data_IF_406124562556
#
_entry.id   IF_406124562556
#
_cell.length_a   1.000
_cell.length_b   1.000
_cell.length_c   1.000
_cell.angle_alpha   90.00
_cell.angle_beta   90.00
_cell.angle_gamma   90.00
#
_symmetry.space_group_name_H-M   'P 1'
#
loop_
_entity.id
_entity.type
_entity.pdbx_description
1 polymer ?
#
# COMPACT_ATOMS: atom_id res chain seq x y z
N UNK A 1 11.23 -9.80 -13.43
CA UNK A 1 10.36 -9.56 -11.99
C UNK A 1 10.05 -8.06 -12.80
N UNK A 2 10.22 -7.41 -13.68
CA UNK A 2 9.86 -5.60 -14.05
C UNK A 2 8.36 -5.87 -15.24
N UNK A 3 7.92 -6.94 -15.25
CA UNK A 3 6.36 -6.73 -15.33
C UNK A 3 5.41 -6.25 -14.03
N UNK A 4 6.09 -7.57 -12.97
CA UNK A 4 4.93 -7.00 -11.82
C UNK A 4 5.41 -5.70 -10.65
N UNK A 5 6.85 -4.92 -11.00
CA UNK A 5 7.13 -3.84 -10.70
C UNK A 5 6.12 -2.72 -11.28
N UNK A 6 5.68 -3.01 -12.73
CA UNK A 6 4.80 -2.02 -13.18
C UNK A 6 3.82 -2.17 -12.73
N UNK A 7 3.29 -3.35 -12.77
CA UNK A 7 1.81 -3.72 -12.37
C UNK A 7 1.28 -2.97 -11.11
N UNK A 8 2.52 -3.01 -10.07
CA UNK A 8 2.38 -2.92 -8.52
C UNK A 8 2.34 -1.15 -8.52
N UNK A 9 3.16 -0.81 -9.43
CA UNK A 9 2.83 0.57 -9.82
C UNK A 9 2.10 1.34 -9.88
N UNK A 10 1.22 0.61 -11.02
CA UNK A 10 0.04 1.21 -11.86
C UNK A 10 -1.11 1.01 -10.19
N UNK A 11 -1.74 -0.07 -9.76
CA UNK A 11 -2.10 -0.21 -8.80
C UNK A 11 -2.40 0.10 -7.06
N UNK A 12 -1.44 1.06 -7.06
CA UNK A 12 -0.94 1.59 -5.48
C UNK A 12 -1.63 2.98 -5.57
N UNK A 13 -2.62 3.31 -6.13
CA UNK A 13 -3.85 4.63 -6.34
C UNK A 13 -4.45 4.48 -4.44
N UNK A 14 -4.57 5.11 -3.69
CA UNK A 14 -5.19 5.16 -2.65
C UNK A 14 -6.73 5.99 -2.76
N UNK A 15 -7.74 5.68 -2.56
CA UNK A 15 -9.06 6.62 -2.37
C UNK A 15 -8.89 7.33 -1.70
N UNK A 16 -9.76 8.52 -2.34
CA UNK A 16 -9.57 9.99 -1.23
C UNK A 16 -10.15 9.30 0.46
N UNK A 17 -10.75 8.43 0.81
CA UNK A 17 -11.33 8.72 1.85
C UNK A 17 -10.64 7.86 3.11
N UNK A 18 -9.58 7.13 2.65
CA UNK A 18 -8.15 6.31 3.06
C UNK A 18 -7.27 7.29 3.28
N UNK A 19 -6.83 8.55 2.63
CA UNK A 19 -6.05 9.54 2.14
C UNK A 19 -6.14 10.37 3.77
N UNK A 20 -7.53 10.97 3.52
CA UNK A 20 -8.13 11.58 4.52
C UNK A 20 -8.17 11.05 6.23
N UNK A 21 -8.67 10.17 5.93
CA UNK A 21 -8.41 9.32 7.39
C UNK A 21 -7.19 8.92 8.16
N UNK A 22 -6.24 8.65 7.43
CA UNK A 22 -5.32 8.63 7.54
C UNK A 22 -4.30 10.03 8.28
N UNK A 23 -5.13 11.31 7.77
CA UNK A 23 -4.43 12.21 8.05
C UNK A 23 -4.74 12.64 9.18
N UNK A 24 -6.07 12.43 9.63
CA UNK A 24 -6.91 12.89 10.75
C UNK A 24 -6.26 11.59 11.92
N UNK A 25 -5.84 11.12 11.68
CA UNK A 25 -4.92 10.31 12.93
C UNK A 25 -4.72 10.61 14.06
N UNK A 26 -5.01 10.76 15.43
CA UNK A 26 -4.36 11.48 16.30
C UNK A 26 -2.49 10.57 16.53
N UNK A 27 -1.93 11.25 17.02
CA UNK A 27 -0.59 11.16 17.24
C UNK A 27 0.04 9.81 18.03
N UNK A 28 -1.41 9.77 19.01
CA UNK A 28 -0.94 8.77 19.95
C UNK A 28 -1.29 7.35 20.08
N UNK A 29 -2.38 7.24 18.62
CA UNK A 29 -3.21 6.15 17.76
C UNK A 29 -1.54 4.69 17.51
N UNK A 30 -1.32 3.90 17.66
CA UNK A 30 -0.37 3.52 17.39
C UNK A 30 -0.36 2.81 16.09
N UNK A 31 1.10 2.96 15.42
CA UNK A 31 0.88 3.18 14.07
C UNK A 31 0.86 1.83 13.38
N UNK A 32 0.58 0.40 14.21
CA UNK A 32 -0.04 -0.56 13.67
C UNK A 32 -1.27 -0.80 13.96
N UNK A 33 -2.08 -0.01 14.46
CA UNK A 33 -3.73 0.32 14.96
C UNK A 33 -4.16 1.21 13.61
N UNK A 34 -3.17 2.45 13.10
CA UNK A 34 -3.72 3.33 11.87
C UNK A 34 -3.60 2.54 11.07
N UNK A 35 -2.33 1.36 10.65
CA UNK A 35 -2.22 0.39 9.30
C UNK A 35 -3.42 -0.40 9.21
N UNK A 36 -3.77 -1.11 10.65
CA UNK A 36 -4.92 -2.19 10.30
C UNK A 36 -6.55 -1.23 10.18
N UNK A 37 -6.65 0.14 10.17
CA UNK A 37 -7.90 0.35 10.23
C UNK A 37 -7.81 1.00 8.59
N UNK A 38 -6.47 1.32 8.25
CA UNK A 38 -6.75 1.62 6.46
C UNK A 38 -6.63 0.51 6.00
N UNK A 39 -6.19 -0.43 5.94
CA UNK A 39 -6.14 -2.10 5.31
C UNK A 39 -7.75 -2.10 5.43
N UNK A 40 -8.45 -2.23 6.94
CA UNK A 40 -10.05 -2.36 7.11
C UNK A 40 -11.00 -1.53 5.97
N UNK A 41 -10.44 0.07 5.92
CA UNK A 41 -11.16 0.58 4.92
C UNK A 41 -10.91 0.19 3.93
N UNK A 42 -9.81 0.13 2.85
CA UNK A 42 -9.87 -0.19 1.87
C UNK A 42 -10.93 -1.67 1.33
N UNK A 43 -11.07 -2.38 2.01
CA UNK A 43 -11.98 -3.24 1.65
C UNK A 43 -13.44 -2.30 0.50
N UNK A 44 -13.63 -1.10 1.07
CA UNK A 44 -14.11 -0.52 0.15
C UNK A 44 -14.05 -1.17 -1.49
N UNK A 45 -12.76 -1.02 -1.85
CA UNK A 45 -12.48 -1.27 -3.15
C UNK A 45 -12.24 -2.59 -3.68
N UNK A 46 -12.65 -3.56 -2.66
CA UNK A 46 -12.82 -4.92 -3.16
C UNK A 46 -13.65 -5.54 -4.16
N UNK A 47 -12.78 -6.28 -5.57
CA UNK A 47 -13.59 -6.91 -6.36
C UNK A 47 -14.17 -7.82 -6.05
N UNK A 48 -13.35 -8.90 -5.29
CA UNK A 48 -13.95 -9.67 -4.15
C UNK A 48 -15.49 -9.63 -3.29
N UNK A 49 -15.59 -8.63 -2.94
CA UNK A 49 -16.78 -8.76 -1.73
C UNK A 49 -17.72 -8.28 -2.74
N UNK A 50 -17.59 -7.59 -4.04
CA UNK A 50 -18.43 -7.34 -4.70
C UNK A 50 -18.91 -8.43 -5.63
N UNK A 51 -17.94 -9.28 -6.28
CA UNK A 51 -18.24 -10.44 -6.90
C UNK A 51 -18.84 -11.39 -5.98
N UNK A 52 -18.79 -11.91 -4.96
CA UNK A 52 -19.24 -12.82 -4.31
C UNK A 52 -20.69 -12.39 -4.03
N UNK A 53 -20.92 -11.48 -3.30
CA UNK A 53 -22.51 -10.77 -3.32
C UNK A 53 -23.21 -11.04 -4.62
N UNK A 54 -22.36 -10.92 -6.18
CA UNK A 54 -23.08 -10.92 -7.06
C UNK A 54 -23.53 -12.25 -7.32
N UNK A 55 -23.26 -13.37 -6.68
CA UNK A 55 -22.80 -14.75 -6.85
C UNK A 55 -22.08 -15.58 -7.61
N UNK A 56 -20.79 -15.01 -7.67
CA UNK A 56 -19.91 -15.77 -9.01
C UNK A 56 -19.34 -17.09 -8.34
N UNK A 57 -19.16 -17.95 -9.47
CA UNK A 57 -18.99 -19.51 -8.98
C UNK A 57 -17.75 -18.99 -8.44
N UNK A 58 -18.13 -20.84 -7.38
CA UNK A 58 -17.45 -21.02 -6.00
C UNK A 58 -15.49 -21.47 -7.27
N UNK A 59 -15.58 -22.13 -8.12
CA UNK A 59 -14.23 -22.43 -8.96
C UNK A 59 -13.49 -20.95 -9.34
N UNK A 60 -14.10 -19.94 -9.70
CA UNK A 60 -13.58 -18.36 -10.07
C UNK A 60 -13.07 -17.81 -8.71
N UNK A 61 -13.37 -18.17 -7.67
CA UNK A 61 -13.35 -16.70 -6.44
C UNK A 61 -11.69 -16.11 -6.61
N UNK A 62 -10.53 -17.30 -6.96
CA UNK A 62 -9.29 -17.13 -6.57
C UNK A 62 -9.09 -16.15 -8.03
N UNK A 63 -9.70 -15.74 -8.87
CA UNK A 63 -9.31 -14.89 -9.55
C UNK A 63 -9.74 -13.38 -9.56
N UNK A 64 -11.05 -13.20 -8.22
CA UNK A 64 -10.97 -11.57 -7.67
C UNK A 64 -10.09 -12.01 -6.50
N UNK A 65 -9.68 -13.03 -5.83
CA UNK A 65 -8.95 -12.97 -4.58
C UNK A 65 -7.53 -12.64 -4.97
N UNK A 66 -6.81 -12.79 -6.31
CA UNK A 66 -5.57 -13.00 -6.92
C UNK A 66 -5.46 -10.97 -7.61
N UNK A 67 -6.37 -10.75 -7.95
CA UNK A 67 -6.68 -9.03 -8.09
C UNK A 67 -6.77 -8.37 -6.93
N UNK A 68 -7.24 -8.34 -5.89
CA UNK A 68 -7.49 -7.75 -4.55
C UNK A 68 -6.71 -7.88 -3.80
N UNK A 69 -5.93 -9.29 -3.89
CA UNK A 69 -3.96 -9.39 -3.53
C UNK A 69 -3.07 -8.63 -3.94
N UNK A 70 -3.48 -8.68 -5.18
CA UNK A 70 -2.43 -7.88 -6.09
C UNK A 70 -2.54 -6.09 -5.55
N UNK A 71 -3.67 -5.47 -5.53
CA UNK A 71 -4.17 -4.21 -4.95
C UNK A 71 -3.73 -4.12 -4.03
N UNK A 72 -4.15 -4.90 -3.10
CA UNK A 72 -3.65 -4.75 -1.68
C UNK A 72 -1.81 -4.70 -1.39
N UNK A 73 -1.30 -5.67 -2.27
CA UNK A 73 -0.12 -5.27 -2.13
C UNK A 73 0.47 -4.35 -2.85
N UNK A 74 0.20 -3.61 -3.86
CA UNK A 74 0.27 -2.35 -4.13
C UNK A 74 0.49 -1.01 -3.67
N UNK A 75 -0.88 -1.22 -2.93
CA UNK A 75 -1.05 -0.41 -2.08
C UNK A 75 -0.73 -0.02 -0.07
N UNK A 76 -0.04 -1.02 0.17
CA UNK A 76 0.56 -0.94 1.31
C UNK A 76 1.44 -0.09 1.80
N UNK A 77 2.86 -0.18 0.86
CA UNK A 77 3.75 0.97 0.87
C UNK A 77 3.33 2.40 0.89
N UNK A 78 2.30 2.48 0.13
CA UNK A 78 1.41 4.53 0.18
C UNK A 78 0.82 4.73 1.72
N UNK A 79 -0.15 3.40 2.21
CA UNK A 79 -0.29 3.57 3.59
C UNK A 79 0.66 3.45 5.13
N UNK A 80 1.47 2.89 4.70
CA UNK A 80 2.86 2.59 5.66
C UNK A 80 3.59 4.26 5.69
N UNK A 81 3.93 4.65 4.66
CA UNK A 81 4.82 5.61 4.05
C UNK A 81 4.27 6.65 4.45
N UNK A 82 2.45 6.80 4.24
CA UNK A 82 1.84 7.61 4.97
C UNK A 82 1.55 8.14 6.53
N UNK A 83 1.60 6.79 7.11
CA UNK A 83 1.51 6.65 8.32
C UNK A 83 2.69 7.15 9.16
N UNK A 84 3.72 6.66 8.47
CA UNK A 84 4.92 7.07 9.05
C UNK A 84 5.28 8.75 9.03
N UNK A 85 5.02 9.30 7.93
CA UNK A 85 5.35 10.54 7.66
C UNK A 85 4.37 11.23 8.49
N UNK A 86 3.24 11.39 8.77
CA UNK A 86 1.92 11.78 9.48
C UNK A 86 2.79 11.50 10.80
N UNK A 87 3.37 10.66 11.57
CA UNK A 87 4.26 10.50 12.50
C UNK A 87 5.28 11.28 13.22
N UNK A 88 6.25 10.55 12.19
CA UNK A 88 7.78 11.36 12.07
C UNK A 88 8.62 12.25 11.18
N UNK A 89 7.32 12.79 10.64
CA UNK A 89 8.15 13.97 9.40
C UNK A 89 6.24 15.04 9.30
N UNK A 90 6.12 15.50 10.35
CA UNK A 90 4.91 16.18 10.64
C UNK A 90 4.21 16.59 8.78
N UNK A 91 3.77 15.23 8.51
CA UNK A 91 2.72 15.46 7.89
C UNK A 91 2.90 15.58 6.51
N UNK A 92 3.99 15.80 5.78
CA UNK A 92 4.79 15.72 4.58
C UNK A 92 4.34 15.22 3.95
N UNK A 93 4.23 15.41 2.28
CA UNK A 93 3.92 14.86 1.26
C UNK A 93 4.42 13.04 1.14
N UNK A 94 4.08 12.09 1.29
CA UNK A 94 4.46 10.62 -0.16
C UNK A 94 5.25 11.02 -1.24
N UNK A 95 4.84 12.10 -1.72
CA UNK A 95 5.37 12.23 -3.09
C UNK A 95 4.21 11.66 -4.27
N UNK A 96 4.85 11.18 -5.58
CA UNK A 96 4.13 10.43 -6.13
C UNK A 96 5.36 9.20 -6.40
N UNK A 97 4.49 8.06 -6.70
CA UNK A 97 4.96 6.67 -7.53
C UNK A 97 5.51 6.59 -9.00
N UNK A 98 7.00 6.27 -8.80
CA UNK A 98 7.51 6.15 -10.40
C UNK A 98 7.28 4.75 -10.60
N UNK A 99 6.46 4.91 -12.18
CA UNK A 99 6.20 3.59 -12.66
C UNK A 99 7.53 2.67 -13.34
N UNK A 100 8.76 3.42 -13.32
CA UNK A 100 9.95 2.76 -13.67
C UNK A 100 10.99 2.19 -12.22
N UNK A 101 10.89 2.75 -11.25
CA UNK A 101 11.25 2.02 -9.92
C UNK A 101 10.13 0.95 -9.87
N UNK A 102 11.32 -0.05 -8.69
CA UNK A 102 10.89 -1.34 -8.08
C UNK A 102 10.12 -0.78 -7.04
N UNK A 103 9.07 -1.99 -5.89
CA UNK A 103 8.23 -1.92 -5.30
C UNK A 103 9.16 -0.99 -3.91
N UNK A 104 10.31 -1.74 -3.60
CA UNK A 104 10.99 -0.72 -2.15
C UNK A 104 11.47 0.60 -2.47
N UNK A 105 12.12 0.51 -4.00
CA UNK A 105 12.33 1.50 -4.02
C UNK A 105 11.45 3.32 -4.24
N UNK A 106 9.84 2.28 -4.76
CA UNK A 106 8.77 3.66 -4.17
C UNK A 106 8.84 3.50 -2.89
N UNK A 107 9.00 2.58 -1.99
CA UNK A 107 8.74 2.77 -0.44
C UNK A 107 9.63 3.78 0.05
N UNK A 108 10.92 2.74 0.13
CA UNK A 108 12.05 4.51 0.39
C UNK A 108 11.99 5.78 -0.02
N UNK A 109 11.55 5.74 -1.20
CA UNK A 109 11.36 7.16 -1.91
C UNK A 109 10.10 8.16 -0.52
N UNK A 110 8.77 6.81 -0.96
CA UNK A 110 8.18 7.52 -0.06
C UNK A 110 8.07 8.12 1.46
N UNK A 111 8.79 7.01 2.31
CA UNK A 111 9.57 7.01 3.40
C UNK A 111 10.07 8.56 3.44
N UNK A 112 10.84 8.92 2.61
CA UNK A 112 11.74 10.07 2.57
C UNK A 112 12.96 9.82 2.90
N UNK A 113 13.50 8.57 2.41
CA UNK A 113 15.21 7.97 2.65
C UNK A 113 15.44 8.58 1.30
N UNK A 114 17.07 8.76 1.03
CA UNK A 114 17.54 8.86 -0.62
C UNK A 114 18.81 7.86 -0.51
N UNK A 115 19.32 7.17 0.54
CA UNK A 115 20.67 6.18 0.85
C UNK A 115 20.35 5.21 -0.24
N UNK A 116 21.02 4.90 -1.12
CA UNK A 116 20.95 3.35 -1.94
C UNK A 116 21.12 2.45 -1.24
N UNK A 117 22.04 2.17 -0.30
CA UNK A 117 22.07 1.35 0.96
C UNK A 117 20.70 1.27 1.52
N UNK A 118 20.18 1.79 1.84
CA UNK A 118 18.98 1.78 2.76
C UNK A 118 17.92 1.39 1.88
N UNK A 119 17.92 1.61 0.81
CA UNK A 119 16.90 0.77 -0.24
C UNK A 119 17.16 -0.34 -0.61
N UNK A 120 18.60 -0.82 -0.73
CA UNK A 120 19.04 -2.15 -0.47
C UNK A 120 18.86 -2.85 0.15
N UNK A 121 18.78 -2.24 1.75
CA UNK A 121 18.05 -3.05 3.27
C UNK A 121 16.82 -3.85 3.04
N UNK A 122 15.89 -1.96 2.66
CA UNK A 122 14.52 -2.36 2.06
C UNK A 122 14.37 -3.67 1.37
N UNK A 123 14.77 -3.80 0.19
CA UNK A 123 14.84 -4.90 -0.61
C UNK A 123 15.04 -6.43 0.12
N UNK A 124 15.98 -6.70 0.39
CA UNK A 124 16.23 -7.42 1.54
C UNK A 124 15.29 -7.80 2.83
N UNK A 125 14.89 -6.87 3.37
CA UNK A 125 14.35 -7.04 4.69
C UNK A 125 12.87 -7.91 4.69
N UNK A 126 12.13 -6.94 3.11
CA UNK A 126 10.87 -7.33 2.68
C UNK A 126 10.64 -8.58 1.61
N UNK A 127 12.34 -9.32 1.07
CA UNK A 127 11.79 -10.32 1.07
C UNK A 127 11.87 -12.20 2.17
N UNK A 128 12.83 -11.77 3.05
CA UNK A 128 13.34 -12.35 4.27
C UNK A 128 11.95 -12.46 4.99
N UNK A 129 11.24 -11.63 5.15
CA UNK A 129 9.56 -11.33 5.87
C UNK A 129 8.23 -10.90 5.00
#
# INVERSE_FOLDING_TARGET
VTWLSKEWAKRAALPSHVVTMLDNFPTNLHPMSQFSAAVTALNSESSFARAYSEGVNKAKYWEFVYEDSMDLIAKLPCVAAKIYRNLYREGSSIGAIDSNLDWSHNFTNMLGYSDSQFTELMRLYLTIH
#
